data_IF_069552176392
#
_entry.id   IF_069552176392
#
_cell.length_a   1.000
_cell.length_b   1.000
_cell.length_c   1.000
_cell.angle_alpha   90.00
_cell.angle_beta   90.00
_cell.angle_gamma   90.00
#
_symmetry.space_group_name_H-M   'P 1'
#
loop_
_entity.id
_entity.type
_entity.pdbx_description
1 polymer ?
#
# COMPACT_ATOMS: atom_id res chain seq x y z
N UNK A 1 -41.74 -7.29 -22.08
CA UNK A 1 -40.37 -7.18 -22.39
C UNK A 1 -39.41 -6.25 -21.65
N UNK A 2 -38.88 -6.62 -20.80
CA UNK A 2 -37.62 -5.50 -20.45
C UNK A 2 -35.87 -6.24 -20.80
N UNK A 3 -35.48 -6.58 -21.84
CA UNK A 3 -33.92 -6.99 -21.24
C UNK A 3 -32.86 -6.26 -20.49
N UNK A 4 -33.00 -6.27 -19.70
CA UNK A 4 -32.04 -5.31 -18.71
C UNK A 4 -30.24 -6.23 -18.82
N UNK A 5 -29.59 -5.86 -19.43
CA UNK A 5 -28.18 -6.54 -19.44
C UNK A 5 -27.52 -6.59 -18.16
N UNK A 6 -27.43 -7.58 -17.84
CA UNK A 6 -26.73 -8.01 -16.43
C UNK A 6 -25.08 -8.68 -16.53
N UNK A 7 -24.39 -8.59 -17.22
CA UNK A 7 -23.13 -8.43 -17.54
C UNK A 7 -22.13 -8.35 -16.32
N UNK A 8 -22.50 -7.30 -15.14
CA UNK A 8 -21.65 -6.29 -14.48
C UNK A 8 -21.91 -7.43 -13.33
N UNK A 9 -21.96 -8.49 -12.78
CA UNK A 9 -21.98 -9.08 -12.01
C UNK A 9 -20.66 -9.69 -11.46
N UNK A 10 -20.24 -10.57 -12.81
CA UNK A 10 -19.10 -11.76 -12.83
C UNK A 10 -17.31 -10.90 -12.97
N UNK A 11 -16.72 -11.18 -12.51
CA UNK A 11 -15.28 -11.33 -12.65
C UNK A 11 -14.91 -11.60 -14.22
N UNK A 12 -13.48 -10.93 -14.52
CA UNK A 12 -13.82 -10.91 -16.65
C UNK A 12 -12.67 -12.24 -16.31
N UNK A 13 -12.26 -13.03 -15.14
CA UNK A 13 -11.52 -14.38 -15.28
C UNK A 13 -12.66 -15.32 -15.65
N UNK A 14 -14.71 -15.55 -15.33
CA UNK A 14 -15.14 -16.40 -15.49
C UNK A 14 -15.88 -16.21 -17.07
N UNK A 15 -15.88 -14.89 -17.78
CA UNK A 15 -16.57 -15.09 -18.91
C UNK A 15 -15.33 -15.19 -20.05
N UNK A 16 -14.33 -15.85 -19.69
CA UNK A 16 -13.47 -16.58 -20.94
C UNK A 16 -13.62 -18.42 -21.12
N UNK A 17 -14.20 -18.56 -19.92
CA UNK A 17 -14.58 -20.46 -20.19
C UNK A 17 -15.61 -21.57 -20.12
N UNK A 18 -16.50 -19.75 -20.11
CA UNK A 18 -18.17 -20.38 -20.04
C UNK A 18 -18.89 -19.76 -21.23
N UNK A 19 -19.43 -20.37 -21.83
CA UNK A 19 -20.67 -19.19 -23.15
C UNK A 19 -22.24 -19.87 -22.17
N UNK A 20 -22.64 -18.20 -21.72
CA UNK A 20 -23.83 -18.42 -20.94
C UNK A 20 -24.97 -18.39 -22.07
N UNK A 21 -25.53 -19.08 -22.20
CA UNK A 21 -27.24 -19.18 -23.00
C UNK A 21 -28.02 -19.00 -22.73
N UNK A 22 -28.66 -18.89 -21.31
CA UNK A 22 -30.11 -18.82 -21.01
C UNK A 22 -29.69 -18.58 -19.34
N UNK A 23 -30.85 -17.36 -19.20
CA UNK A 23 -30.92 -16.91 -17.09
C UNK A 23 -32.42 -16.86 -16.94
N UNK A 24 -32.85 -17.59 -16.26
CA UNK A 24 -34.40 -17.25 -15.50
C UNK A 24 -33.95 -17.26 -14.23
N UNK A 25 -35.11 -16.00 -13.43
CA UNK A 25 -35.77 -15.66 -12.29
C UNK A 25 -36.55 -15.75 -12.16
N UNK A 26 -36.51 -16.69 -11.05
CA UNK A 26 -38.35 -16.72 -10.35
C UNK A 26 -38.76 -16.10 -9.24
N UNK A 27 -39.26 -15.45 -9.78
CA UNK A 27 -39.53 -13.74 -8.40
C UNK A 27 -40.32 -14.38 -6.89
N UNK A 28 -40.87 -15.70 -7.03
CA UNK A 28 -41.91 -15.95 -5.55
C UNK A 28 -40.68 -16.26 -4.78
N UNK A 29 -39.61 -16.77 -5.13
CA UNK A 29 -38.28 -18.01 -4.30
C UNK A 29 -36.85 -16.86 -4.32
N UNK A 30 -36.66 -15.94 -5.07
CA UNK A 30 -35.18 -15.46 -5.16
C UNK A 30 -34.23 -16.38 -5.65
N UNK A 31 -34.79 -17.16 -6.14
CA UNK A 31 -33.39 -18.27 -6.98
C UNK A 31 -33.34 -17.87 -8.24
N UNK A 32 -31.93 -17.57 -8.65
CA UNK A 32 -31.35 -17.44 -9.97
C UNK A 32 -30.93 -18.69 -9.98
N UNK A 33 -31.53 -19.45 -11.29
CA UNK A 33 -30.74 -20.72 -12.20
C UNK A 33 -30.19 -20.12 -13.69
N UNK A 34 -28.54 -21.01 -13.50
CA UNK A 34 -27.55 -20.44 -14.57
C UNK A 34 -27.64 -21.79 -15.40
N UNK A 35 -27.72 -21.99 -16.51
CA UNK A 35 -27.58 -23.13 -17.35
C UNK A 35 -26.11 -23.08 -18.05
N UNK A 36 -25.48 -23.70 -17.86
CA UNK A 36 -24.02 -23.94 -18.55
C UNK A 36 -23.97 -25.61 -19.27
N UNK A 37 -23.40 -24.73 -20.65
CA UNK A 37 -22.92 -26.11 -21.68
C UNK A 37 -21.48 -25.73 -21.57
N UNK A 38 -20.83 -27.50 -21.24
CA UNK A 38 -19.34 -27.66 -21.53
C UNK A 38 -20.02 -28.67 -22.71
N UNK A 39 -18.79 -28.46 -23.74
CA UNK A 39 -19.23 -29.67 -24.71
C UNK A 39 -19.89 -31.29 -24.47
N UNK A 40 -20.89 -30.94 -24.29
CA UNK A 40 -22.29 -31.51 -24.90
C UNK A 40 -22.46 -32.18 -23.40
N UNK A 41 -22.14 -32.05 -22.34
CA UNK A 41 -22.82 -32.39 -21.15
C UNK A 41 -23.32 -31.33 -20.18
N UNK A 42 -24.66 -31.54 -20.01
CA UNK A 42 -25.79 -30.83 -19.10
C UNK A 42 -25.69 -30.93 -17.85
N UNK A 43 -25.04 -29.64 -16.90
CA UNK A 43 -24.77 -30.15 -15.83
C UNK A 43 -25.64 -28.41 -15.22
N UNK A 44 -26.44 -29.10 -14.77
CA UNK A 44 -27.52 -27.66 -13.13
C UNK A 44 -26.45 -27.50 -11.85
N UNK A 45 -26.00 -26.23 -11.87
CA UNK A 45 -25.58 -25.47 -10.85
C UNK A 45 -26.80 -24.46 -10.10
N UNK A 46 -26.55 -25.18 -8.75
CA UNK A 46 -27.97 -23.84 -8.37
C UNK A 46 -27.12 -23.07 -7.23
N UNK A 47 -27.37 -22.22 -7.80
CA UNK A 47 -26.89 -21.00 -6.97
C UNK A 47 -27.70 -20.28 -5.69
N UNK A 48 -27.55 -20.07 -4.27
CA UNK A 48 -27.86 -19.36 -3.26
C UNK A 48 -27.42 -18.22 -2.97
N UNK A 49 -27.93 -16.97 -3.49
CA UNK A 49 -27.04 -15.65 -2.83
C UNK A 49 -27.98 -14.88 -1.80
N UNK A 50 -27.91 -14.79 -0.61
CA UNK A 50 -28.73 -13.75 0.14
C UNK A 50 -28.48 -12.48 0.13
N UNK A 51 -29.43 -12.13 -0.76
CA UNK A 51 -29.51 -10.26 -1.17
C UNK A 51 -30.36 -9.47 0.24
N UNK A 52 -29.52 -9.17 0.99
CA UNK A 52 -29.86 -8.04 1.79
C UNK A 52 -29.90 -6.76 1.48
N UNK A 53 -31.03 -6.34 1.01
CA UNK A 53 -31.25 -4.66 0.54
C UNK A 53 -33.02 -4.57 1.09
N UNK A 54 -33.15 -4.10 2.19
CA UNK A 54 -34.74 -3.09 2.90
C UNK A 54 -35.14 -1.73 2.08
N UNK A 55 -35.93 -2.01 1.86
CA UNK A 55 -37.05 -0.81 0.87
C UNK A 55 -37.88 -1.01 2.02
N UNK A 56 -38.10 0.66 2.70
CA UNK A 56 -38.73 0.97 3.67
C UNK A 56 -40.22 1.21 2.57
N UNK A 57 -41.34 1.00 3.61
CA UNK A 57 -42.78 1.46 3.24
C UNK A 57 -43.90 0.86 4.22
N UNK A 58 -44.79 1.66 4.44
CA UNK A 58 -45.56 2.31 5.76
C UNK A 58 -46.93 1.57 5.37
N UNK A 59 -47.20 0.96 6.02
CA UNK A 59 -48.42 0.75 6.18
C UNK A 59 -48.82 -0.44 7.13
N UNK A 60 -49.84 -0.46 8.06
CA UNK A 60 -51.16 -0.97 9.08
C UNK A 60 -50.75 -2.79 9.00
N UNK A 61 -50.85 -2.72 10.62
CA UNK A 61 -51.76 -3.83 11.58
C UNK A 61 -52.19 -5.29 10.95
N UNK A 62 -51.46 -6.45 12.08
CA UNK A 62 -52.23 -7.17 12.69
C UNK A 62 -51.48 -8.21 13.38
N UNK A 63 -51.02 -8.43 14.59
CA UNK A 63 -50.93 -9.85 15.20
C UNK A 63 -51.26 -10.94 14.36
N UNK A 64 -49.94 -11.17 15.18
CA UNK A 64 -49.95 -13.18 15.33
C UNK A 64 -48.28 -13.44 15.72
N UNK A 65 -48.32 -13.99 16.99
CA UNK A 65 -47.16 -14.86 17.40
C UNK A 65 -47.56 -16.29 17.13
N UNK A 66 -46.17 -16.78 16.49
CA UNK A 66 -46.07 -17.96 16.98
C UNK A 66 -44.14 -18.41 17.25
N UNK A 67 -44.17 -18.74 17.86
CA UNK A 67 -43.06 -18.75 18.60
C UNK A 67 -42.75 -20.64 18.27
N UNK A 68 -41.63 -20.79 17.03
CA UNK A 68 -40.81 -21.57 16.79
C UNK A 68 -39.42 -21.48 16.62
N UNK A 69 -38.69 -22.47 17.71
CA UNK A 69 -37.34 -22.44 18.53
C UNK A 69 -36.47 -23.38 17.76
N UNK A 70 -36.04 -22.60 16.24
CA UNK A 70 -34.90 -22.82 15.59
C UNK A 70 -33.80 -23.05 16.03
N UNK A 71 -33.35 -24.15 17.01
CA UNK A 71 -31.41 -24.09 16.78
C UNK A 71 -30.78 -23.66 15.42
N UNK A 72 -30.28 -22.57 15.65
CA UNK A 72 -29.12 -22.11 14.30
C UNK A 72 -28.03 -22.22 15.13
N UNK A 73 -27.40 -23.54 14.56
CA UNK A 73 -26.21 -23.84 14.65
C UNK A 73 -25.16 -22.69 14.13
N UNK A 74 -24.02 -22.04 14.60
CA UNK A 74 -23.34 -21.04 14.02
C UNK A 74 -22.89 -21.60 13.31
N UNK A 75 -23.20 -20.69 11.83
CA UNK A 75 -22.42 -20.79 10.36
C UNK A 75 -21.21 -20.31 10.58
N UNK A 76 -20.26 -21.88 10.81
CA UNK A 76 -18.90 -21.92 10.24
C UNK A 76 -18.96 -20.99 9.35
N UNK A 77 -18.09 -20.03 9.23
CA UNK A 77 -17.70 -19.11 8.16
C UNK A 77 -16.81 -19.74 7.21
N UNK A 78 -17.09 -20.70 6.26
CA UNK A 78 -16.17 -21.58 5.25
C UNK A 78 -15.69 -20.73 4.26
N UNK A 79 -14.20 -20.01 4.66
CA UNK A 79 -13.48 -19.53 3.73
C UNK A 79 -13.47 -19.36 2.59
N UNK A 80 -14.34 -19.06 1.78
CA UNK A 80 -13.66 -18.78 0.22
C UNK A 80 -12.91 -19.27 -0.04
N UNK A 81 -12.57 -20.48 -0.56
CA UNK A 81 -11.38 -21.08 -1.38
C UNK A 81 -11.29 -20.48 -2.37
N UNK A 82 -10.14 -18.92 -2.22
CA UNK A 82 -9.99 -18.14 -3.35
C UNK A 82 -8.22 -18.07 -3.64
N UNK A 83 -8.49 -18.28 -5.57
CA UNK A 83 -6.49 -18.53 -5.92
C UNK A 83 -5.48 -18.13 -4.91
N UNK A 84 -4.52 -19.17 -6.07
CA UNK A 84 -3.13 -19.08 -5.23
C UNK A 84 -2.32 -18.23 -4.71
N UNK A 85 -2.74 -17.65 -3.39
CA UNK A 85 -1.96 -16.54 -2.46
C UNK A 85 -0.16 -17.21 -2.87
N UNK A 86 0.43 -15.98 -3.38
CA UNK A 86 2.08 -16.11 -3.60
C UNK A 86 2.81 -16.04 -2.23
N UNK A 87 3.87 -16.38 -1.66
CA UNK A 87 4.57 -16.96 -0.66
C UNK A 87 5.79 -15.70 -0.71
N UNK A 88 6.28 -15.24 0.26
CA UNK A 88 7.67 -14.78 -0.30
C UNK A 88 8.80 -15.44 0.56
N UNK A 89 10.25 -15.52 0.18
CA UNK A 89 10.90 -16.20 0.53
C UNK A 89 11.01 -16.96 2.11
N UNK A 90 10.24 -15.58 2.96
CA UNK A 90 10.17 -15.87 4.76
C UNK A 90 9.01 -16.47 5.24
N UNK A 91 8.11 -17.44 3.98
CA UNK A 91 6.83 -17.73 4.77
C UNK A 91 6.64 -19.07 5.61
N UNK A 92 8.00 -19.90 4.89
CA UNK A 92 8.04 -20.87 6.33
C UNK A 92 8.55 -20.41 7.55
N UNK A 93 9.35 -19.28 7.48
CA UNK A 93 9.51 -18.90 8.97
C UNK A 93 8.45 -17.94 9.71
N UNK A 94 7.57 -16.94 9.14
CA UNK A 94 6.42 -16.67 9.59
C UNK A 94 5.51 -17.53 10.41
N UNK A 95 5.06 -18.96 9.53
CA UNK A 95 4.37 -19.98 10.40
C UNK A 95 5.23 -20.60 11.70
N UNK A 96 6.81 -20.94 11.49
CA UNK A 96 7.79 -21.22 12.63
C UNK A 96 7.32 -19.91 14.11
N UNK A 97 7.39 -18.91 13.54
CA UNK A 97 7.06 -17.61 14.46
C UNK A 97 5.75 -17.96 14.83
N UNK A 98 4.64 -18.22 14.37
CA UNK A 98 3.69 -18.15 14.56
C UNK A 98 2.76 -16.91 14.20
N UNK A 99 3.20 -16.55 13.13
CA UNK A 99 2.50 -15.23 12.54
C UNK A 99 1.19 -15.71 11.69
N UNK A 100 0.15 -14.89 12.05
CA UNK A 100 -1.16 -14.62 11.60
C UNK A 100 -1.02 -14.36 10.31
N UNK A 101 -1.29 -15.27 9.29
CA UNK A 101 -0.91 -14.99 8.13
C UNK A 101 -2.61 -14.38 7.72
N UNK A 102 -2.20 -13.11 6.59
CA UNK A 102 -3.36 -12.90 5.93
C UNK A 102 -3.23 -12.60 4.67
N UNK A 103 -4.39 -12.54 3.26
CA UNK A 103 -4.06 -11.85 2.31
C UNK A 103 -4.04 -10.90 2.53
N UNK A 104 -2.59 -9.98 1.69
CA UNK A 104 -2.34 -8.94 1.21
C UNK A 104 -1.21 -8.51 -0.02
N UNK A 105 -2.17 -7.99 -0.77
CA UNK A 105 -1.70 -7.51 -2.08
C UNK A 105 -0.95 -9.14 -2.84
N UNK A 106 -2.11 -9.91 -2.76
CA UNK A 106 -1.93 -11.11 -3.36
C UNK A 106 -1.11 -12.19 -2.69
N UNK A 107 -0.32 -11.89 -1.46
CA UNK A 107 0.80 -12.86 -0.80
C UNK A 107 0.31 -12.81 0.78
N UNK A 108 0.60 -13.94 0.79
CA UNK A 108 0.49 -14.58 2.32
C UNK A 108 1.48 -14.07 3.36
N UNK A 109 0.64 -12.83 3.84
CA UNK A 109 1.46 -12.47 4.76
C UNK A 109 1.33 -12.09 6.33
N UNK A 110 2.40 -12.10 7.43
CA UNK A 110 1.96 -11.88 9.12
C UNK A 110 0.78 -10.69 8.94
N UNK A 111 0.11 -10.48 9.30
CA UNK A 111 -0.75 -9.45 10.19
C UNK A 111 0.41 -9.03 11.22
N UNK A 112 -0.33 -9.53 12.10
CA UNK A 112 0.65 -9.51 13.46
C UNK A 112 1.75 -10.82 13.84
N UNK A 113 1.94 -10.67 15.08
CA UNK A 113 2.83 -11.84 15.83
C UNK A 113 2.29 -12.39 16.94
N UNK A 114 3.16 -10.65 17.63
CA UNK A 114 2.48 -10.53 19.45
C UNK A 114 1.41 -9.63 19.21
N UNK A 115 1.41 -9.41 18.58
CA UNK A 115 0.11 -8.15 18.26
C UNK A 115 0.51 -6.87 18.34
N UNK A 116 -0.33 -6.04 17.28
CA UNK A 116 -0.14 -4.86 16.78
C UNK A 116 0.56 -3.63 17.76
N UNK A 117 0.03 -3.33 19.11
CA UNK A 117 0.41 -2.73 20.15
C UNK A 117 2.09 -3.00 20.04
N UNK A 118 2.49 -4.25 20.89
CA UNK A 118 3.79 -4.69 21.61
C UNK A 118 4.72 -4.25 19.61
N UNK A 119 4.38 -4.67 18.95
CA UNK A 119 5.02 -4.40 17.86
C UNK A 119 5.42 -3.52 17.18
N UNK A 120 4.31 -2.58 17.41
CA UNK A 120 4.56 -0.73 17.23
C UNK A 120 5.57 -0.04 18.25
N UNK A 121 4.90 -0.58 19.56
CA UNK A 121 5.53 -0.07 20.65
C UNK A 121 7.17 -0.52 21.01
N UNK A 122 7.91 -1.60 19.61
CA UNK A 122 8.97 -2.09 19.51
C UNK A 122 9.69 -1.24 18.43
N UNK A 123 9.26 -0.61 17.60
CA UNK A 123 9.90 -0.25 16.65
C UNK A 123 10.12 1.54 17.22
N UNK A 124 9.23 2.40 17.77
CA UNK A 124 9.09 2.98 18.37
C UNK A 124 10.23 3.25 19.71
N UNK A 125 10.36 2.47 20.21
CA UNK A 125 11.65 1.67 21.45
C UNK A 125 12.89 2.21 21.17
N UNK A 126 13.17 2.61 22.66
CA UNK A 126 14.46 3.35 22.37
C UNK A 126 15.42 2.09 22.45
N UNK A 127 15.98 1.02 23.06
CA UNK A 127 16.39 0.03 23.43
C UNK A 127 16.03 -1.72 23.00
N UNK A 128 15.03 -0.89 21.16
CA UNK A 128 14.14 -2.08 20.50
C UNK A 128 14.13 -1.62 18.93
N UNK A 129 14.18 -2.49 18.27
CA UNK A 129 13.84 -2.38 16.76
C UNK A 129 12.84 -3.36 16.33
N UNK A 130 11.92 -3.13 15.22
CA UNK A 130 11.48 -4.15 14.84
C UNK A 130 11.84 -4.83 13.19
N UNK A 131 11.47 -6.02 12.83
CA UNK A 131 11.88 -6.58 11.55
C UNK A 131 10.64 -6.72 10.71
N UNK A 132 10.66 -6.70 9.54
CA UNK A 132 9.27 -6.59 8.88
C UNK A 132 10.09 -7.38 7.47
N UNK A 133 8.77 -8.54 6.85
CA UNK A 133 8.98 -9.16 5.71
C UNK A 133 8.33 -7.87 4.78
N UNK A 134 8.80 -7.34 3.43
CA UNK A 134 8.34 -6.74 2.57
C UNK A 134 8.76 -6.96 1.56
N UNK A 135 9.71 -8.63 1.41
CA UNK A 135 9.87 -9.03 0.25
C UNK A 135 8.50 -9.49 -0.79
N UNK A 136 7.38 -9.37 -0.52
CA UNK A 136 6.19 -9.06 -1.93
C UNK A 136 6.45 -7.76 -2.50
N UNK A 137 7.30 -6.77 -2.16
CA UNK A 137 7.55 -5.58 -2.74
C UNK A 137 8.35 -6.20 -4.14
N UNK A 138 8.04 -4.96 -5.36
CA UNK A 138 8.59 -5.39 -6.27
C UNK A 138 10.03 -4.67 -6.65
N UNK A 139 10.91 -5.41 -7.10
CA UNK A 139 12.48 -4.84 -7.02
C UNK A 139 13.11 -5.39 -8.72
N UNK A 140 13.31 -3.92 -8.93
CA UNK A 140 13.84 -3.63 -10.16
C UNK A 140 15.20 -3.42 -10.24
N UNK A 141 15.85 -3.95 -11.47
CA UNK A 141 17.49 -3.28 -11.28
C UNK A 141 17.40 -2.62 -13.25
N UNK A 142 17.75 -1.46 -13.31
CA UNK A 142 17.77 -0.51 -14.42
C UNK A 142 19.20 -0.55 -14.80
N UNK A 143 19.40 -0.65 -16.36
CA UNK A 143 20.57 -0.64 -16.57
C UNK A 143 20.58 -0.09 -18.56
N UNK A 144 21.95 0.34 -18.55
CA UNK A 144 21.92 0.75 -20.29
C UNK A 144 22.43 2.53 -20.08
N UNK A 145 22.80 2.76 -20.71
CA UNK A 145 23.79 4.51 -21.02
C UNK A 145 22.79 5.28 -20.83
N UNK A 146 21.49 5.45 -21.33
CA UNK A 146 20.50 6.12 -21.34
C UNK A 146 19.69 6.03 -20.28
N UNK A 147 19.81 5.05 -19.00
CA UNK A 147 18.94 4.71 -18.05
C UNK A 147 18.15 6.01 -17.33
N UNK A 148 19.39 6.68 -17.36
CA UNK A 148 18.40 8.14 -16.23
C UNK A 148 17.64 9.13 -17.08
N UNK A 149 17.94 8.94 -18.60
CA UNK A 149 17.08 9.64 -19.57
C UNK A 149 15.73 9.18 -19.33
N UNK A 150 15.65 7.79 -19.20
CA UNK A 150 14.35 7.08 -19.78
C UNK A 150 13.85 7.17 -17.82
N UNK A 151 14.36 7.19 -16.91
CA UNK A 151 13.80 6.89 -15.77
C UNK A 151 12.97 8.22 -15.50
N UNK A 152 13.61 9.47 -16.02
CA UNK A 152 13.40 11.00 -16.23
C UNK A 152 11.92 10.93 -16.57
N UNK A 153 12.31 10.35 -17.88
CA UNK A 153 10.76 10.11 -18.94
C UNK A 153 9.75 9.66 -17.75
N UNK A 154 10.11 9.01 -17.49
CA UNK A 154 8.72 7.97 -16.74
C UNK A 154 8.33 8.25 -15.24
N UNK A 155 9.19 8.87 -14.45
CA UNK A 155 9.15 8.97 -13.43
C UNK A 155 9.49 10.91 -12.81
N UNK A 156 8.88 11.37 -12.07
CA UNK A 156 8.57 12.89 -11.57
C UNK A 156 10.05 13.24 -11.28
N UNK A 157 10.75 12.70 -10.39
CA UNK A 157 11.84 13.30 -9.61
C UNK A 157 13.35 13.11 -10.86
N UNK A 158 14.10 14.05 -9.81
CA UNK A 158 15.10 14.26 -10.85
C UNK A 158 16.31 13.32 -10.67
N UNK A 159 16.49 12.43 -11.69
CA UNK A 159 17.29 10.74 -11.25
C UNK A 159 19.01 11.36 -11.84
N UNK A 160 18.88 12.48 -12.34
CA UNK A 160 20.03 12.80 -13.17
C UNK A 160 20.88 13.73 -11.88
N UNK A 161 20.39 14.31 -11.32
CA UNK A 161 21.29 14.61 -9.58
C UNK A 161 21.62 13.50 -9.15
N UNK A 162 21.21 11.98 -8.47
CA UNK A 162 21.36 11.41 -7.60
C UNK A 162 23.04 11.17 -7.75
N UNK A 163 23.53 11.34 -6.82
CA UNK A 163 24.63 11.12 -6.78
C UNK A 163 24.81 9.20 -6.50
N UNK A 164 26.37 8.68 -6.63
CA UNK A 164 26.66 7.08 -6.01
C UNK A 164 25.84 7.01 -5.30
N UNK A 165 25.02 5.77 -4.51
CA UNK A 165 24.36 5.68 -3.68
C UNK A 165 23.40 5.95 -3.04
N UNK A 166 22.77 7.43 -3.35
CA UNK A 166 21.90 8.29 -2.86
C UNK A 166 20.62 7.46 -3.28
N UNK A 167 19.43 7.54 -3.12
CA UNK A 167 17.96 7.43 -3.68
C UNK A 167 17.17 8.42 -3.04
N UNK A 168 15.93 8.36 -3.81
CA UNK A 168 14.61 9.14 -2.95
C UNK A 168 13.35 8.50 -3.68
N UNK A 169 12.24 8.84 -3.25
CA UNK A 169 11.00 8.52 -3.19
C UNK A 169 10.99 9.32 -4.56
N UNK A 170 9.77 8.76 -5.63
CA UNK A 170 9.62 9.16 -6.59
C UNK A 170 8.00 8.88 -7.16
N UNK A 171 7.56 9.24 -8.08
CA UNK A 171 6.33 9.08 -8.66
C UNK A 171 5.98 8.46 -9.82
N UNK A 172 5.45 7.46 -10.09
CA UNK A 172 4.65 6.99 -11.38
C UNK A 172 3.41 8.04 -11.58
N UNK A 173 3.01 8.37 -13.23
CA UNK A 173 2.37 9.00 -13.26
C UNK A 173 1.49 9.10 -14.58
N UNK A 174 0.41 8.99 -14.79
CA UNK A 174 -0.08 9.15 -15.79
C UNK A 174 -0.44 10.37 -16.58
N UNK A 175 -0.90 10.79 -17.96
CA UNK A 175 -0.68 11.90 -18.65
C UNK A 175 -1.63 13.01 -18.23
N UNK A 176 -2.69 12.41 -17.60
CA UNK A 176 -3.31 13.34 -17.00
C UNK A 176 -3.56 13.67 -15.34
N UNK A 177 -1.66 13.19 -14.87
CA UNK A 177 -0.99 13.80 -13.79
C UNK A 177 -1.41 12.74 -12.44
N UNK A 178 -2.64 12.14 -12.78
CA UNK A 178 -2.84 11.13 -11.86
C UNK A 178 -1.57 9.78 -11.22
N UNK A 179 -1.58 9.76 -10.04
CA UNK A 179 -0.56 8.41 -9.45
C UNK A 179 -0.79 7.82 -9.99
N UNK A 180 0.33 6.62 -10.70
CA UNK A 180 0.22 5.01 -10.42
C UNK A 180 0.57 4.26 -9.50
N UNK A 181 2.20 4.85 -8.86
CA UNK A 181 2.16 4.10 -8.27
C UNK A 181 3.63 5.51 -6.96
N UNK A 182 3.88 5.11 -6.09
CA UNK A 182 5.01 5.64 -5.43
C UNK A 182 6.07 4.65 -5.51
N UNK A 183 7.00 4.76 -5.46
CA UNK A 183 8.37 4.18 -5.60
C UNK A 183 9.96 4.91 -5.08
N UNK A 184 10.80 4.06 -4.54
CA UNK A 184 12.11 4.67 -4.07
C UNK A 184 13.10 3.90 -5.26
N UNK A 185 13.74 4.82 -5.51
CA UNK A 185 14.72 4.80 -6.12
C UNK A 185 16.20 5.24 -5.90
N UNK A 186 17.32 4.37 -6.00
CA UNK A 186 18.60 4.51 -5.92
C UNK A 186 19.32 4.57 -6.77
N UNK A 187 20.36 5.26 -6.89
CA UNK A 187 21.34 5.19 -8.20
C UNK A 187 22.61 4.46 -6.78
N UNK A 188 22.89 3.30 -7.85
CA UNK A 188 23.97 2.13 -7.62
C UNK A 188 25.22 2.07 -7.95
N UNK A 189 25.38 3.28 -8.82
CA UNK A 189 26.67 3.91 -9.49
C UNK A 189 26.93 3.03 -11.33
N UNK A 190 26.49 1.77 -11.07
CA UNK A 190 26.27 0.91 -12.86
C UNK A 190 25.07 0.76 -12.76
N UNK A 191 24.05 0.82 -11.94
CA UNK A 191 22.82 0.99 -12.13
C UNK A 191 22.12 1.90 -11.12
N UNK A 192 20.60 1.59 -11.12
CA UNK A 192 19.66 1.90 -10.82
C UNK A 192 18.79 0.62 -9.82
N UNK A 193 18.39 1.28 -8.80
CA UNK A 193 17.79 -0.08 -7.97
C UNK A 193 16.24 0.63 -7.55
N UNK A 194 15.11 0.31 -8.00
CA UNK A 194 13.96 0.96 -7.83
C UNK A 194 13.30 -0.25 -7.13
N UNK A 195 12.62 -0.25 -5.95
CA UNK A 195 12.00 -0.87 -5.12
C UNK A 195 10.23 -0.35 -5.26
N UNK A 196 9.13 -1.24 -6.23
CA UNK A 196 7.76 -0.36 -6.05
C UNK A 196 6.77 -1.35 -5.38
N UNK A 197 5.62 -0.70 -5.03
CA UNK A 197 4.65 -1.17 -4.17
C UNK A 197 4.21 -2.58 -4.95
N UNK A 198 4.09 -3.72 -3.85
CA UNK A 198 3.82 -4.93 -4.13
C UNK A 198 2.21 -5.22 -4.77
N UNK A 199 1.47 -3.89 -4.60
CA UNK A 199 0.48 -4.46 -5.34
C UNK A 199 0.30 -3.88 -6.47
N UNK A 200 1.27 -2.88 -6.92
CA UNK A 200 0.84 -2.21 -7.80
C UNK A 200 2.26 -2.88 -9.06
N UNK A 201 3.47 -3.59 -8.42
CA UNK A 201 4.52 -4.02 -9.34
C UNK A 201 4.43 -4.42 -10.62
N UNK A 202 3.22 -5.33 -11.39
CA UNK A 202 3.23 -6.13 -12.05
C UNK A 202 2.86 -4.97 -12.93
N UNK A 203 1.75 -3.97 -12.91
CA UNK A 203 1.05 -2.97 -13.73
C UNK A 203 2.36 -1.80 -13.42
N UNK A 204 2.97 -1.81 -12.60
CA UNK A 204 3.75 -0.64 -13.18
C UNK A 204 5.10 -1.43 -13.96
N UNK A 205 5.81 -2.20 -14.21
CA UNK A 205 6.10 -3.39 -14.94
C UNK A 205 5.85 -3.40 -16.39
N UNK A 206 4.70 -3.57 -16.49
CA UNK A 206 3.95 -3.25 -17.70
C UNK A 206 3.65 -2.01 -18.31
N UNK A 207 3.84 -1.05 -17.58
CA UNK A 207 3.43 0.30 -18.12
C UNK A 207 5.17 0.81 -18.31
N UNK A 208 6.22 0.27 -17.86
CA UNK A 208 7.63 0.54 -18.18
C UNK A 208 8.22 -0.56 -18.89
N UNK A 209 7.89 -1.06 -19.39
CA UNK A 209 7.86 -1.97 -20.63
C UNK A 209 7.65 -1.45 -21.91
N UNK A 210 6.34 -0.89 -21.93
CA UNK A 210 5.18 -0.13 -22.92
C UNK A 210 6.48 1.14 -23.16
N UNK A 211 6.40 2.03 -22.27
CA UNK A 211 7.42 3.04 -22.35
C UNK A 211 8.70 2.98 -22.64
N UNK A 212 9.40 1.88 -22.55
CA UNK A 212 11.03 1.22 -22.48
C UNK A 212 10.70 0.84 -24.54
N UNK A 213 9.45 0.02 -25.09
CA UNK A 213 10.00 -0.12 -25.80
C UNK A 213 9.78 1.26 -27.36
N UNK A 214 9.11 1.78 -26.47
CA UNK A 214 8.83 3.65 -27.66
C UNK A 214 10.10 3.59 -27.61
N UNK A 215 10.78 4.37 -26.12
CA UNK A 215 12.29 4.86 -25.86
C UNK A 215 13.35 4.05 -26.98
N UNK A 216 13.27 2.90 -26.88
CA UNK A 216 14.23 1.92 -27.57
C UNK A 216 14.07 2.15 -28.93
N UNK A 217 12.80 2.09 -29.58
CA UNK A 217 12.50 2.36 -31.03
C UNK A 217 12.96 4.18 -31.37
N UNK A 218 13.51 5.24 -30.74
CA UNK A 218 14.30 5.70 -30.70
C UNK A 218 15.89 5.91 -30.76
N UNK A 219 15.95 4.80 -30.89
CA UNK A 219 17.28 4.13 -31.03
C UNK A 219 18.53 4.16 -29.51
N UNK A 220 17.54 4.44 -28.20
CA UNK A 220 18.42 4.68 -26.98
C UNK A 220 18.38 3.37 -26.35
N UNK A 221 19.11 3.12 -25.30
CA UNK A 221 19.57 1.78 -24.68
C UNK A 221 19.26 1.74 -23.04
N UNK A 222 17.97 1.43 -22.99
CA UNK A 222 17.99 0.99 -21.37
C UNK A 222 17.27 -0.48 -21.71
N UNK A 223 17.70 -1.12 -20.25
CA UNK A 223 17.13 -2.75 -19.83
C UNK A 223 16.35 -2.61 -18.45
N UNK A 224 15.21 -3.04 -18.26
CA UNK A 224 14.51 -3.30 -16.69
C UNK A 224 14.81 -5.20 -16.71
N UNK A 225 15.22 -5.12 -15.42
CA UNK A 225 15.55 -6.41 -14.76
C UNK A 225 14.57 -6.21 -13.51
N UNK A 226 13.94 -7.38 -13.96
CA UNK A 226 13.02 -8.11 -12.14
C UNK A 226 13.68 -8.76 -11.72
N UNK A 227 14.23 -7.96 -10.57
CA UNK A 227 15.00 -9.26 -9.51
C UNK A 227 14.36 -10.66 -9.18
N UNK A 228 12.72 -10.79 -9.00
CA UNK A 228 11.61 -11.99 -8.96
C UNK A 228 11.35 -11.84 -7.33
N UNK A 229 11.75 -13.11 -6.78
CA UNK A 229 11.08 -13.73 -5.71
C UNK A 229 12.43 -13.76 -4.67
N UNK A 230 13.23 -12.55 -4.09
CA UNK A 230 14.33 -12.39 -3.76
C UNK A 230 13.67 -11.37 -1.96
N UNK A 231 14.44 -12.04 -1.39
CA UNK A 231 14.32 -11.36 -0.09
C UNK A 231 13.81 -10.09 -0.10
N UNK A 232 13.65 -9.16 0.72
CA UNK A 232 13.58 -7.94 1.34
C UNK A 232 13.13 -7.92 2.87
N UNK A 233 13.84 -7.04 3.61
CA UNK A 233 13.56 -7.13 5.04
C UNK A 233 13.71 -5.65 5.53
N UNK A 234 13.08 -5.00 6.28
CA UNK A 234 12.66 -3.91 7.11
C UNK A 234 13.37 -3.72 8.09
N UNK A 235 14.81 -3.38 8.80
CA UNK A 235 14.94 -3.40 10.20
C UNK A 235 14.60 -1.79 10.46
N UNK A 236 13.78 -1.75 11.40
CA UNK A 236 13.40 -0.09 11.72
C UNK A 236 13.21 0.01 13.43
N UNK A 237 13.77 0.87 13.99
CA UNK A 237 13.95 1.85 14.99
C UNK A 237 15.60 2.05 15.63
N UNK A 238 15.24 2.37 16.78
CA UNK A 238 16.47 3.28 17.36
C UNK A 238 17.69 2.14 17.76
N UNK A 239 17.85 0.73 17.46
CA UNK A 239 18.47 -0.13 17.41
C UNK A 239 18.70 -0.80 16.34
N UNK A 240 18.34 -0.32 15.52
CA UNK A 240 18.32 -0.80 13.60
C UNK A 240 20.07 -0.75 13.19
N UNK A 241 20.67 0.24 13.87
CA UNK A 241 21.85 0.24 13.35
C UNK A 241 23.10 0.04 13.85
N UNK A 242 22.71 -0.54 15.35
CA UNK A 242 23.48 -1.14 16.34
C UNK A 242 23.44 -2.64 15.78
N UNK A 243 22.36 -2.99 15.82
CA UNK A 243 21.94 -4.83 15.39
C UNK A 243 22.51 -4.40 13.91
N UNK A 244 22.22 -3.99 12.94
CA UNK A 244 22.43 -4.51 11.57
C UNK A 244 24.50 -4.38 11.95
N UNK A 245 25.00 -3.68 12.16
CA UNK A 245 26.26 -3.45 12.15
C UNK A 245 26.61 -4.12 12.61
N UNK A 246 26.10 -5.39 13.95
CA UNK A 246 27.12 -6.38 14.39
C UNK A 246 26.97 -7.84 13.14
N UNK A 247 26.73 -7.58 11.82
CA UNK A 247 26.02 -8.51 10.53
C UNK A 247 27.34 -8.18 9.49
N UNK A 248 27.71 -7.03 9.65
CA UNK A 248 28.46 -6.64 8.57
C UNK A 248 29.43 -5.78 9.01
N UNK A 249 30.96 -6.29 7.88
CA UNK A 249 32.35 -5.26 7.98
C UNK A 249 31.68 -3.89 7.84
N UNK A 250 31.02 -3.41 7.00
CA UNK A 250 30.80 -2.43 6.36
C UNK A 250 30.07 -1.09 7.77
N UNK A 251 30.36 0.45 7.96
CA UNK A 251 29.95 1.06 9.27
C UNK A 251 28.59 1.65 8.38
N UNK A 252 27.66 0.68 8.51
CA UNK A 252 26.42 1.13 8.25
C UNK A 252 25.27 1.94 9.02
N UNK A 253 26.05 2.37 10.47
CA UNK A 253 26.01 3.71 11.23
C UNK A 253 26.20 5.20 10.56
N UNK A 254 27.00 5.47 9.62
CA UNK A 254 27.37 6.27 9.08
C UNK A 254 26.64 6.75 7.75
N UNK A 255 25.99 5.75 7.51
CA UNK A 255 25.27 6.04 5.83
C UNK A 255 24.23 7.15 6.35
N UNK A 256 24.28 8.29 5.27
CA UNK A 256 23.18 9.11 5.90
C UNK A 256 21.37 8.64 5.15
N UNK A 257 20.61 8.45 5.57
CA UNK A 257 19.12 8.85 5.22
C UNK A 257 19.10 8.49 3.52
N UNK A 258 18.05 7.94 3.04
CA UNK A 258 18.37 7.77 1.44
C UNK A 258 19.86 7.41 0.61
N UNK A 259 20.62 6.61 1.73
CA UNK A 259 21.53 6.04 0.73
C UNK A 259 21.44 4.57 1.03
N UNK A 260 22.02 3.98 -0.42
CA UNK A 260 22.51 2.58 -0.54
C UNK A 260 23.02 2.08 -0.74
N UNK A 261 23.69 0.61 -0.35
CA UNK A 261 24.96 0.41 -0.96
C UNK A 261 25.00 -1.38 -1.07
N UNK A 262 25.75 -2.03 -2.11
CA UNK A 262 25.96 -3.26 -2.06
C UNK A 262 26.56 -4.07 -1.03
N UNK A 263 26.72 -4.32 -0.19
CA UNK A 263 27.68 -5.28 0.99
C UNK A 263 27.33 -6.26 1.92
N UNK A 264 28.12 -6.97 2.26
CA UNK A 264 27.88 -8.43 2.88
C UNK A 264 27.15 -8.06 4.18
N UNK A 265 26.11 -8.87 4.61
CA UNK A 265 25.53 -9.45 5.58
C UNK A 265 25.58 -10.54 6.24
N UNK A 266 25.76 -11.02 7.21
CA UNK A 266 26.30 -12.19 7.98
C UNK A 266 27.02 -13.17 6.44
N UNK A 267 27.76 -12.69 6.15
CA UNK A 267 28.23 -13.10 4.97
C UNK A 267 27.74 -13.05 3.65
N UNK A 268 26.55 -12.83 3.41
CA UNK A 268 25.48 -12.68 2.43
C UNK A 268 25.19 -11.13 1.72
N UNK A 269 25.52 -11.59 0.19
CA UNK A 269 25.52 -10.25 -0.98
C UNK A 269 24.36 -9.81 -0.64
N UNK A 270 23.94 -8.70 -0.23
CA UNK A 270 23.16 -7.84 0.07
C UNK A 270 23.04 -6.20 -0.42
N UNK A 271 21.63 -5.97 -1.00
CA UNK A 271 21.78 -4.61 -0.81
C UNK A 271 21.34 -4.27 0.49
N UNK A 272 21.41 -3.06 1.46
CA UNK A 272 21.55 -2.40 1.96
C UNK A 272 21.26 -1.03 1.99
N UNK A 273 20.17 -0.29 1.69
CA UNK A 273 19.28 0.98 1.92
C UNK A 273 19.12 1.32 2.94
N UNK A 274 19.31 2.89 3.51
CA UNK A 274 19.01 3.18 4.97
C UNK A 274 17.94 4.57 4.54
N UNK A 275 16.63 3.45 4.76
CA UNK A 275 15.26 3.90 4.33
C UNK A 275 14.18 2.95 5.22
N UNK A 276 13.19 3.86 4.76
CA UNK A 276 11.83 2.69 6.18
C UNK A 276 10.57 3.28 5.46
N UNK A 277 9.36 2.86 6.11
CA UNK A 277 7.99 3.60 5.86
C UNK A 277 7.80 3.56 7.43
N UNK A 278 8.15 4.25 8.48
CA UNK A 278 7.91 3.82 9.54
C UNK A 278 8.22 5.19 10.65
N UNK A 279 8.89 6.24 9.99
CA UNK A 279 9.02 7.76 10.34
C UNK A 279 10.66 7.36 11.20
N UNK A 280 11.27 5.97 11.78
CA UNK A 280 12.29 5.77 12.46
C UNK A 280 13.52 5.70 11.29
N UNK A 281 14.69 5.67 12.19
CA UNK A 281 15.57 5.54 11.69
C UNK A 281 15.90 3.92 11.26
N UNK A 282 16.31 3.34 10.18
CA UNK A 282 16.46 2.08 9.80
C UNK A 282 17.28 1.60 8.20
N UNK A 283 16.38 0.42 7.86
CA UNK A 283 17.19 -0.09 6.65
C UNK A 283 16.18 -0.85 6.25
N UNK A 284 16.41 -1.06 4.63
CA UNK A 284 15.74 -2.05 3.97
C UNK A 284 16.78 -2.85 3.93
N UNK A 285 16.91 -4.40 3.52
CA UNK A 285 18.11 -5.28 3.33
C UNK A 285 17.93 -6.25 1.78
N UNK A 286 17.77 -6.20 0.85
CA UNK A 286 18.11 -6.89 -0.16
C UNK A 286 18.51 -8.18 -0.01
N UNK A 287 17.75 -9.71 0.30
CA UNK A 287 18.98 -10.87 0.62
C UNK A 287 18.30 -11.92 -0.82
N UNK A 288 19.16 -12.49 -1.45
CA UNK A 288 18.91 -13.85 -2.40
C UNK A 288 17.90 -14.54 -1.33
N UNK A 289 17.44 -15.38 -2.25
CA UNK A 289 16.18 -16.04 -1.68
C UNK A 289 16.29 -17.51 -0.68
N UNK A 290 17.67 -17.90 -0.86
CA UNK A 290 17.76 -19.01 -0.58
C UNK A 290 18.84 -19.07 0.65
N UNK A 291 19.24 -17.33 1.24
CA UNK A 291 20.17 -16.99 2.00
C UNK A 291 19.30 -16.51 2.87
N UNK A 292 17.93 -15.78 2.93
CA UNK A 292 16.64 -15.14 3.07
C UNK A 292 16.51 -15.62 5.05
N UNK A 293 15.94 -16.87 5.07
CA UNK A 293 15.60 -17.88 6.04
C UNK A 293 17.16 -17.59 6.90
N UNK A 294 17.81 -18.41 6.83
CA UNK A 294 19.22 -18.16 7.65
C UNK A 294 19.46 -17.19 8.50
N UNK A 295 19.48 -15.85 7.34
CA UNK A 295 20.08 -14.48 7.60
C UNK A 295 18.92 -14.36 8.66
N UNK A 296 17.61 -14.14 8.53
CA UNK A 296 17.06 -13.15 9.47
C UNK A 296 16.52 -14.24 10.76
N UNK A 297 16.95 -15.03 10.95
CA UNK A 297 17.10 -16.06 11.76
C UNK A 297 17.98 -15.60 12.68
N UNK A 298 19.07 -15.51 12.60
CA UNK A 298 20.35 -14.93 12.56
C UNK A 298 20.19 -13.42 13.35
N UNK A 299 19.77 -12.75 12.66
CA UNK A 299 18.94 -11.44 13.00
C UNK A 299 17.88 -11.52 14.11
N UNK A 300 17.07 -12.22 14.16
CA UNK A 300 15.90 -12.31 15.23
C UNK A 300 16.22 -12.74 16.22
N UNK A 301 17.42 -13.19 16.45
CA UNK A 301 18.48 -13.82 17.75
C UNK A 301 18.63 -12.81 18.72
N UNK A 302 18.71 -11.88 17.66
CA UNK A 302 19.62 -10.26 19.11
C UNK A 302 18.38 -9.94 19.73
N UNK A 303 18.17 -9.74 20.85
CA UNK A 303 17.45 -9.30 21.86
C UNK A 303 16.64 -8.09 21.37
N UNK A 304 17.16 -7.08 20.96
CA UNK A 304 16.74 -6.04 20.74
C UNK A 304 16.14 -6.01 19.43
N UNK A 305 15.57 -6.59 18.79
CA UNK A 305 14.92 -7.28 17.39
C UNK A 305 13.22 -7.85 17.82
N UNK A 306 12.73 -7.72 16.94
CA UNK A 306 11.31 -8.24 17.45
C UNK A 306 10.25 -8.24 16.06
N UNK A 307 10.09 -9.35 15.25
CA UNK A 307 9.04 -9.59 14.33
C UNK A 307 7.82 -9.11 13.89
N UNK A 308 7.43 -8.16 13.01
CA UNK A 308 6.39 -7.05 12.86
C UNK A 308 5.67 -7.38 11.81
N UNK A 309 4.53 -7.13 12.14
CA UNK A 309 3.44 -7.41 10.56
C UNK A 309 2.84 -6.42 10.45
N UNK A 310 2.09 -6.40 9.13
CA UNK A 310 1.50 -5.40 8.24
C UNK A 310 0.71 -4.60 9.65
N UNK A 311 -0.15 -4.86 10.83
CA UNK A 311 -0.81 -3.69 11.29
C UNK A 311 -0.08 -3.01 12.28
N UNK A 312 1.12 -3.72 12.52
CA UNK A 312 2.26 -2.54 13.17
C UNK A 312 2.40 -1.49 12.28
N UNK A 313 2.96 -2.03 10.66
CA UNK A 313 3.29 -0.97 9.76
C UNK A 313 2.62 -0.02 9.34
N UNK A 314 1.16 -0.30 9.13
CA UNK A 314 0.39 0.26 9.20
C UNK A 314 -0.07 1.75 10.05
N UNK A 315 0.35 1.32 11.32
CA UNK A 315 0.12 2.37 12.29
C UNK A 315 1.25 3.43 12.53
N UNK A 316 3.01 3.01 12.22
CA UNK A 316 3.69 3.56 12.17
C UNK A 316 3.67 4.42 10.52
N UNK A 317 3.95 3.64 9.46
CA UNK A 317 3.89 4.46 8.28
C UNK A 317 2.59 6.06 8.63
N UNK A 318 1.34 5.88 9.50
CA UNK A 318 0.59 6.93 9.28
C UNK A 318 0.92 7.88 10.73
N UNK A 319 1.29 7.54 11.47
CA UNK A 319 2.05 8.31 12.42
C UNK A 319 2.95 9.44 11.90
N UNK A 320 3.52 9.27 10.95
CA UNK A 320 4.95 9.40 10.02
C UNK A 320 4.47 9.68 8.85
N UNK A 321 3.48 10.10 8.32
CA UNK A 321 2.61 11.02 7.92
C UNK A 321 2.80 10.56 6.30
N UNK A 322 3.20 9.20 6.39
CA UNK A 322 3.44 8.52 4.75
C UNK A 322 2.52 7.94 4.24
N UNK A 323 2.18 7.92 2.80
CA UNK A 323 1.41 7.82 2.13
C UNK A 323 0.92 6.13 2.05
N UNK A 324 -0.35 5.73 1.63
CA UNK A 324 -0.44 3.89 1.45
C UNK A 324 -0.90 4.33 0.02
N UNK A 325 -0.68 3.77 -1.31
CA UNK A 325 -0.89 3.80 -2.30
C UNK A 325 -2.16 2.72 -2.29
N UNK A 326 -3.30 2.94 -3.11
CA UNK A 326 -4.78 2.28 -3.28
C UNK A 326 -5.84 2.96 -2.25
N UNK A 327 -4.82 3.57 -1.26
CA UNK A 327 -5.44 4.30 0.04
C UNK A 327 -5.65 6.09 -0.14
N UNK A 328 -4.56 6.56 0.40
CA UNK A 328 -4.34 7.77 -0.01
C UNK A 328 -3.81 8.39 -1.25
N UNK A 329 -3.54 7.62 -2.45
CA UNK A 329 -2.78 7.93 -3.55
C UNK A 329 -3.47 7.06 -4.29
N UNK A 330 -3.69 7.28 -5.68
CA UNK A 330 -4.58 6.71 -6.72
C UNK A 330 -4.48 7.36 -8.01
N UNK A 331 -4.84 7.01 -9.15
CA UNK A 331 -5.20 7.37 -10.27
C UNK A 331 -5.85 8.72 -10.26
N UNK A 332 -6.90 8.61 -9.70
CA UNK A 332 -7.65 9.93 -9.59
C UNK A 332 -7.19 11.12 -8.29
N UNK A 333 -5.80 10.83 -8.21
CA UNK A 333 -5.21 11.79 -7.06
C UNK A 333 -3.57 12.15 -8.29
N UNK A 334 -3.38 13.75 -8.03
CA UNK A 334 -2.02 14.49 -8.77
C UNK A 334 -1.37 14.48 -7.11
N UNK A 335 0.00 14.49 -7.33
CA UNK A 335 0.86 14.84 -6.27
C UNK A 335 0.84 16.34 -6.24
N UNK A 336 0.29 17.33 -7.05
CA UNK A 336 -0.67 18.48 -6.18
C UNK A 336 -1.76 18.14 -4.83
N UNK A 337 -2.37 17.38 -5.19
CA UNK A 337 -3.50 17.03 -4.23
C UNK A 337 -2.61 16.55 -3.24
N UNK A 338 -2.17 15.51 -3.54
CA UNK A 338 -1.56 13.88 -2.43
C UNK A 338 -0.72 14.61 -1.72
N UNK A 339 -0.02 16.46 -1.85
CA UNK A 339 0.48 16.87 -1.33
C UNK A 339 2.39 16.42 -0.96
N UNK A 340 2.60 15.99 -2.17
CA UNK A 340 3.69 15.21 -2.57
C UNK A 340 4.66 16.21 -4.06
N UNK A 341 3.98 17.54 -4.10
CA UNK A 341 5.36 18.59 -5.05
C UNK A 341 6.34 18.36 -4.39
N UNK A 342 6.72 17.95 -3.31
CA UNK A 342 8.54 18.17 -3.60
C UNK A 342 9.43 16.87 -3.73
N UNK A 343 8.71 16.01 -4.34
CA UNK A 343 9.02 14.73 -5.24
C UNK A 343 9.57 15.54 -6.80
N UNK A 344 9.23 16.45 -7.08
CA UNK A 344 9.26 17.00 -8.48
C UNK A 344 10.16 18.09 -7.89
N UNK A 345 10.94 17.77 -8.21
CA UNK A 345 12.43 19.55 -8.17
C UNK A 345 12.13 20.95 -8.85
N UNK A 346 12.72 22.11 -8.59
CA UNK A 346 12.04 23.12 -8.83
C UNK A 346 12.61 23.11 -10.65
N UNK A 347 13.65 22.67 -10.99
CA UNK A 347 14.06 22.39 -11.97
C UNK A 347 12.82 21.22 -13.17
N UNK A 348 12.68 20.63 -12.75
CA UNK A 348 11.71 19.40 -13.60
C UNK A 348 10.23 20.07 -13.62
N UNK A 349 9.95 20.53 -12.42
CA UNK A 349 8.52 21.50 -12.57
C UNK A 349 8.79 22.79 -13.50
N UNK A 350 10.03 23.04 -14.26
CA UNK A 350 10.01 24.28 -15.27
C UNK A 350 10.68 23.54 -16.78
N UNK A 351 11.18 22.36 -16.56
CA UNK A 351 11.49 21.97 -18.08
C UNK A 351 10.55 20.82 -18.84
N UNK A 352 10.01 19.88 -17.16
CA UNK A 352 8.94 18.82 -17.63
C UNK A 352 10.14 17.74 -18.15
N UNK A 353 9.43 17.39 -19.14
CA UNK A 353 10.71 15.90 -19.53
C UNK A 353 9.64 14.78 -19.35
N UNK A 354 8.70 14.37 -18.38
CA UNK A 354 8.03 13.46 -17.42
C UNK A 354 6.63 13.09 -17.86
N UNK A 355 6.09 12.05 -18.14
CA UNK A 355 5.06 11.64 -18.61
C UNK A 355 3.71 12.49 -16.80
N UNK A 356 3.09 13.44 -17.37
CA UNK A 356 2.12 14.22 -16.63
C UNK A 356 1.93 15.66 -16.05
N UNK A 357 3.53 16.03 -17.07
CA UNK A 357 3.63 17.37 -16.25
C UNK A 357 3.07 18.50 -16.45
N UNK A 358 2.62 18.32 -17.72
CA UNK A 358 1.86 19.76 -18.11
C UNK A 358 0.08 19.63 -17.31
N UNK A 359 -0.54 18.04 -16.80
CA UNK A 359 -1.78 18.01 -16.35
C UNK A 359 -1.27 18.72 -14.90
N UNK A 360 0.07 18.02 -14.03
CA UNK A 360 0.43 18.75 -12.94
C UNK A 360 0.42 19.88 -12.33
N UNK A 361 1.32 20.47 -13.21
CA UNK A 361 1.73 22.08 -13.23
C UNK A 361 -0.21 22.84 -13.55
N UNK A 362 -0.76 22.22 -14.46
CA UNK A 362 -2.15 22.76 -14.62
C UNK A 362 -3.25 22.61 -13.01
N UNK A 363 -2.94 21.29 -12.80
CA UNK A 363 -3.23 21.48 -11.36
C UNK A 363 -2.62 22.08 -10.28
N UNK A 364 -1.59 22.57 -10.13
CA UNK A 364 -1.09 23.37 -9.26
C UNK A 364 -2.17 24.89 -9.01
N UNK A 365 -2.72 24.82 -10.21
CA UNK A 365 -3.53 26.17 -10.20
C UNK A 365 -4.86 25.70 -9.69
N UNK A 366 -5.37 25.04 -10.11
CA UNK A 366 -6.84 24.73 -10.04
C UNK A 366 -7.00 23.69 -8.99
N UNK A 367 -5.98 23.03 -8.22
CA UNK A 367 -6.39 21.70 -7.06
C UNK A 367 -7.54 22.71 -6.16
N UNK A 368 -8.43 21.47 -5.66
CA UNK A 368 -9.75 22.08 -5.00
C UNK A 368 -9.22 21.25 -3.66
N UNK A 369 -8.64 20.48 -3.32
CA UNK A 369 -8.33 19.77 -2.02
C UNK A 369 -6.86 19.30 -2.21
N UNK A 370 -6.84 19.12 -0.89
CA UNK A 370 -5.65 18.64 -0.27
C UNK A 370 -5.60 17.46 0.43
N UNK A 371 -4.52 16.97 0.79
CA UNK A 371 -4.50 15.85 1.81
C UNK A 371 -3.78 16.21 2.66
N UNK A 372 -4.20 15.86 3.92
CA UNK A 372 -3.98 16.77 5.35
C UNK A 372 -4.20 15.26 6.21
N UNK A 373 -3.50 15.31 7.61
CA UNK A 373 -3.02 14.79 8.57
C UNK A 373 -4.17 15.28 9.50
N UNK A 374 -5.37 14.49 10.13
CA UNK A 374 -6.08 14.79 11.52
C UNK A 374 -6.47 13.98 12.43
N UNK A 375 -6.14 14.75 13.58
CA UNK A 375 -6.54 14.46 14.97
C UNK A 375 -7.99 14.39 15.59
N UNK A 376 -8.49 13.23 15.67
CA UNK A 376 -9.79 12.71 15.89
C UNK A 376 -9.98 12.36 17.17
N UNK A 377 -11.29 12.97 18.00
CA UNK A 377 -11.65 13.04 19.02
C UNK A 377 -12.60 11.59 18.96
N UNK A 378 -12.33 10.74 20.00
CA UNK A 378 -13.80 9.61 20.19
C UNK A 378 -12.84 8.36 19.59
N UNK A 379 -14.04 7.97 18.60
CA UNK A 379 -13.31 6.81 17.68
C UNK A 379 -12.34 6.90 16.62
N UNK A 380 -11.68 6.03 16.27
CA UNK A 380 -10.74 6.11 15.11
C UNK A 380 -12.49 6.20 13.58
N UNK A 381 -11.71 7.13 13.05
CA UNK A 381 -12.43 7.14 11.47
C UNK A 381 -11.61 6.34 10.80
N UNK A 382 -12.37 5.90 9.89
CA UNK A 382 -11.85 4.48 9.43
C UNK A 382 -11.83 5.46 7.64
N UNK A 383 -11.53 4.92 6.70
CA UNK A 383 -11.63 5.00 5.70
C UNK A 383 -13.06 5.52 4.70
N UNK A 384 -13.34 6.24 3.87
CA UNK A 384 -14.49 6.97 3.82
C UNK A 384 -15.45 7.81 4.53
N UNK A 385 -15.18 7.48 6.18
CA UNK A 385 -15.24 8.69 7.05
C UNK A 385 -15.65 10.10 6.31
N UNK A 386 -16.92 10.59 6.55
CA UNK A 386 -17.08 11.93 5.45
C UNK A 386 -16.41 12.71 6.83
N UNK A 387 -16.03 14.28 6.37
CA UNK A 387 -15.42 15.30 7.17
C UNK A 387 -16.79 16.62 6.48
N UNK A 388 -17.08 17.25 7.55
CA UNK A 388 -17.72 18.03 7.87
C UNK A 388 -17.04 19.17 8.15
N UNK A 389 -17.95 20.79 8.02
CA UNK A 389 -17.40 21.95 8.27
C UNK A 389 -18.57 22.70 8.36
N UNK A 390 -18.87 23.62 9.75
CA UNK A 390 -20.21 24.28 9.50
C UNK A 390 -21.33 23.27 8.89
N UNK A 391 -21.88 22.12 8.92
CA UNK A 391 -22.45 21.26 8.48
C UNK A 391 -22.38 20.75 7.09
N UNK A 392 -21.72 21.06 6.09
CA UNK A 392 -21.08 21.47 4.52
C UNK A 392 -20.17 19.90 4.84
N UNK A 393 -20.54 18.92 3.63
CA UNK A 393 -19.40 18.49 3.37
C UNK A 393 -17.69 18.63 2.30
N UNK A 394 -17.11 18.55 3.66
CA UNK A 394 -15.99 19.37 2.86
C UNK A 394 -14.66 18.14 2.61
N UNK A 395 -15.14 17.35 2.97
CA UNK A 395 -13.93 15.75 2.45
C UNK A 395 -14.14 14.58 2.76
N UNK A 396 -12.99 14.32 2.96
CA UNK A 396 -12.93 12.18 3.08
C UNK A 396 -12.13 11.94 3.64
N UNK A 397 -11.79 10.84 4.42
CA UNK A 397 -11.15 10.45 5.53
C UNK A 397 -10.39 9.15 4.17
N UNK A 398 -9.34 8.94 4.45
CA UNK A 398 -8.26 7.82 3.16
C UNK A 398 -8.06 6.57 4.34
N UNK A 399 -7.50 7.40 5.65
CA UNK A 399 -6.40 6.13 5.99
C UNK A 399 -6.86 6.97 7.60
N UNK A 400 -7.36 5.73 8.50
CA UNK A 400 -7.48 6.11 9.99
C UNK A 400 -7.16 5.26 10.90
N UNK A 401 -6.36 5.39 12.52
CA UNK A 401 -6.52 4.28 13.02
C UNK A 401 -6.11 5.02 14.36
N UNK A 402 -6.33 4.03 15.81
CA UNK A 402 -5.87 4.55 16.85
C UNK A 402 -4.26 4.79 16.77
N UNK A 403 -3.30 5.63 17.00
CA UNK A 403 -2.27 6.19 17.00
C UNK A 403 -1.86 5.66 18.51
N UNK A 404 -0.57 4.38 18.69
CA UNK A 404 -0.39 3.75 19.79
C UNK A 404 0.45 4.50 20.38
N UNK A 405 1.50 5.40 19.84
CA UNK A 405 2.53 6.34 20.43
C UNK A 405 1.40 7.39 20.79
N UNK A 406 0.47 8.13 20.63
CA UNK A 406 0.21 9.67 21.13
C UNK A 406 -1.25 9.06 21.93
N UNK A 407 -1.57 7.64 21.72
CA UNK A 407 -2.92 7.27 22.24
C UNK A 407 -4.05 8.15 22.05
N UNK A 408 -4.33 8.70 20.95
CA UNK A 408 -5.42 9.51 20.53
C UNK A 408 -5.55 9.12 18.39
N UNK A 409 -6.65 9.21 17.93
CA UNK A 409 -7.21 8.97 16.95
C UNK A 409 -6.81 9.56 15.85
N UNK A 410 -5.73 9.03 14.77
CA UNK A 410 -5.41 9.90 13.89
C UNK A 410 -5.66 9.51 12.45
N UNK A 411 -5.78 10.31 11.87
CA UNK A 411 -5.90 9.67 10.33
C UNK A 411 -5.75 11.30 8.93
N UNK A 412 -5.21 10.30 7.75
CA UNK A 412 -5.45 11.03 6.68
C UNK A 412 -6.43 11.43 6.01
N UNK A 413 -6.83 12.15 5.09
CA UNK A 413 -8.11 12.69 4.42
C UNK A 413 -7.78 13.39 3.51
N UNK A 414 -8.17 13.97 2.52
CA UNK A 414 -8.32 15.18 1.74
C UNK A 414 -9.70 15.81 2.05
N UNK A 415 -9.14 17.31 1.90
CA UNK A 415 -10.04 18.30 2.30
C UNK A 415 -9.65 19.45 1.35
N UNK A 416 -11.33 19.94 1.14
CA UNK A 416 -11.11 21.34 0.41
C UNK A 416 -10.19 22.49 1.12
N UNK A 417 -10.07 22.91 -0.46
CA UNK A 417 -8.89 23.64 -0.65
C UNK A 417 -9.31 24.96 0.57
N UNK A 418 -8.55 25.80 1.02
CA UNK A 418 -8.88 26.89 2.13
C UNK A 418 -8.97 26.04 3.71
N UNK A 419 -9.19 24.74 3.53
CA UNK A 419 -9.63 24.30 5.49
C UNK A 419 -8.51 23.32 5.31
N UNK A 420 -6.88 23.72 4.78
CA UNK A 420 -6.54 22.48 4.89
C UNK A 420 -5.00 22.72 5.66
N UNK A 421 -5.43 24.06 6.35
CA UNK A 421 -4.27 25.35 7.11
C UNK A 421 -3.92 23.82 8.78
N UNK A 422 -3.66 23.78 9.62
CA UNK A 422 -3.52 23.25 10.68
C UNK A 422 -3.70 23.96 11.61
N UNK A 423 -4.16 23.46 12.54
CA UNK A 423 -5.06 24.03 13.50
C UNK A 423 -6.89 24.49 12.87
N UNK A 424 -7.33 24.03 11.99
CA UNK A 424 -8.47 24.19 10.98
C UNK A 424 -9.52 23.01 11.54
N UNK A 425 -10.44 23.72 12.25
CA UNK A 425 -11.88 22.55 13.09
C UNK A 425 -12.45 22.60 12.08
N UNK A 426 -12.62 20.95 12.43
CA UNK A 426 -13.54 19.90 11.76
C UNK A 426 -14.47 18.99 12.53
N UNK A 427 -15.71 18.85 11.72
CA UNK A 427 -16.04 17.23 12.38
C UNK A 427 -15.68 16.04 11.45
N UNK A 428 -15.99 14.86 11.95
CA UNK A 428 -15.92 13.80 11.29
C UNK A 428 -16.89 13.11 11.67
N UNK A 429 -17.16 12.08 10.68
CA UNK A 429 -18.61 11.26 10.82
C UNK A 429 -17.75 9.75 11.05
N UNK A 430 -18.39 9.66 12.27
CA UNK A 430 -17.99 7.91 12.43
C UNK A 430 -18.89 7.26 13.48
N UNK A 431 -19.66 6.15 12.08
CA UNK A 431 -20.83 5.51 13.04
C UNK A 431 -21.95 5.92 13.49
N UNK A 432 -22.31 6.81 11.84
CA UNK A 432 -23.54 8.40 12.30
C UNK A 432 -23.66 9.23 13.52
N UNK A 433 -22.16 9.20 13.86
CA UNK A 433 -22.22 10.44 14.88
C UNK A 433 -20.98 11.57 14.68
N UNK A 434 -21.03 12.18 14.69
CA UNK A 434 -20.06 13.95 14.18
C UNK A 434 -18.97 14.23 15.39
N UNK A 435 -17.76 13.94 15.35
CA UNK A 435 -16.83 13.67 16.49
C UNK A 435 -15.54 15.00 15.99
N UNK A 436 -15.56 15.97 16.62
CA UNK A 436 -14.62 16.80 16.76
C UNK A 436 -13.06 16.56 16.28
N UNK A 437 -12.60 16.97 14.90
CA UNK A 437 -11.63 16.50 14.58
C UNK A 437 -10.45 17.70 14.65
N UNK A 438 -9.29 17.82 14.55
CA UNK A 438 -8.33 19.04 13.98
C UNK A 438 -7.29 19.13 12.56
N UNK A 439 -7.80 19.44 11.58
CA UNK A 439 -6.26 19.28 10.88
C UNK A 439 -5.16 19.49 11.55
N UNK A 440 -4.16 18.50 11.48
CA UNK A 440 -2.83 18.27 11.78
C UNK A 440 -1.81 18.45 11.42
N UNK A 441 -0.71 18.85 11.57
CA UNK A 441 0.57 18.88 10.50
C UNK A 441 1.09 17.40 10.83
N UNK A 442 1.65 16.92 10.00
CA UNK A 442 2.46 15.37 9.30
C UNK A 442 3.50 16.01 9.29
N UNK A 443 4.37 14.54 9.87
CA UNK A 443 4.43 13.58 10.59
C UNK A 443 3.45 14.12 11.67
N UNK A 444 2.81 12.96 12.77
CA UNK A 444 1.87 12.96 14.01
C UNK A 444 3.02 13.09 15.14
N UNK A 445 4.09 12.22 14.80
CA UNK A 445 5.11 11.53 15.21
C UNK A 445 6.33 12.23 14.88
N UNK A 446 7.19 12.81 15.40
CA UNK A 446 8.52 13.39 14.83
C UNK A 446 9.18 12.02 14.11
N UNK A 447 9.97 12.29 13.06
CA UNK A 447 10.96 11.09 12.67
C UNK A 447 12.22 11.25 13.00
N UNK A 448 12.62 10.46 12.97
CA UNK A 448 14.19 10.00 13.46
C UNK A 448 14.84 9.75 12.18
N UNK A 449 15.08 9.85 11.41
CA UNK A 449 16.06 9.58 10.45
C UNK A 449 17.44 10.21 10.23
N UNK A 450 18.46 9.67 10.27
CA UNK A 450 19.79 9.82 10.35
C UNK A 450 20.25 10.96 9.07
N UNK A 451 20.34 11.83 9.04
CA UNK A 451 20.97 13.17 8.03
C UNK A 451 22.34 13.05 8.34
N UNK A 452 23.28 12.11 8.94
CA UNK A 452 24.92 12.56 9.30
C UNK A 452 25.56 13.28 10.55
#
# INVERSE_FOLDING_TARGET
>A
MYFTDCSTFFTPSLSKEYKITHFSVNKKNKNCTVIHYNNNKEQNLRFVSPCSHSLFDQSNNIMLATVAKTFTRPAIRAFSVSANIAHTPLFDLHNELKGKIVEFAGYALPVQYSGVLPEHMAVRGKNTCGLFDVSHMGQIKWTGKDRVEFLERVLVSDIHSLQPTQGRLTLLCQEDGGIIDDTVITNAGDYHYEVVNGACKYGDMEHFKKEMAKFQAEGKEVQMEYLGDIGLIALQGAMAPAVLRRFTEFDVTKMPFMTGQDIKVGGVNCRVTRCGYTGEDGYEVQIPAADSIPLVKEILKEKEVLPCGLGARDSLRLEAGLCLYGTDLSTAVSPVEGTLMWTISKQRRADGGFIGHKAIMERMKTCEKKRVGFMVQGAPARHGAKIYSNGELVGEITSGTLSPSLKKPVAMGYIKKGLHTAGTQVEVEVRNKKYPAVVTKMPFVPNNYYRG
#
